data_IF_480873385448
#
_entry.id   IF_480873385448
#
_cell.length_a   1.000
_cell.length_b   1.000
_cell.length_c   1.000
_cell.angle_alpha   90.00
_cell.angle_beta   90.00
_cell.angle_gamma   90.00
#
_symmetry.space_group_name_H-M   'P 1'
#
loop_
_entity.id
_entity.type
_entity.pdbx_description
1 polymer ?
#
# COMPACT_ATOMS: atom_id res chain seq x y z
N UNK A 1 -13.70 46.91 -11.42
CA UNK A 1 -12.89 46.06 -10.75
C UNK A 1 -13.69 44.58 -10.06
N UNK A 2 -14.04 43.91 -10.69
CA UNK A 2 -14.99 42.64 -10.28
C UNK A 2 -14.14 41.84 -9.71
N UNK A 3 -14.46 41.48 -8.52
CA UNK A 3 -13.50 40.05 -8.08
C UNK A 3 -14.34 38.92 -8.85
N UNK A 4 -14.09 37.96 -9.21
CA UNK A 4 -14.51 36.77 -9.53
C UNK A 4 -14.07 35.78 -9.03
N UNK A 5 -14.58 35.95 -8.08
CA UNK A 5 -14.38 34.51 -6.76
C UNK A 5 -14.38 33.10 -8.05
N UNK A 6 -13.40 32.42 -7.73
CA UNK A 6 -13.35 31.16 -8.67
C UNK A 6 -13.30 30.62 -7.46
N UNK A 7 -14.60 29.87 -7.19
CA UNK A 7 -15.04 28.64 -6.36
C UNK A 7 -14.71 27.41 -6.79
N UNK A 8 -13.79 26.85 -6.61
CA UNK A 8 -12.88 25.73 -6.58
C UNK A 8 -14.77 24.58 -6.74
N UNK A 9 -14.77 23.86 -8.01
CA UNK A 9 -15.93 22.83 -7.95
C UNK A 9 -15.72 21.63 -7.11
N UNK A 10 -16.97 21.73 -6.13
CA UNK A 10 -16.73 21.02 -4.91
C UNK A 10 -16.88 19.05 -5.22
N UNK A 11 -15.53 18.50 -5.24
CA UNK A 11 -16.00 17.16 -5.01
C UNK A 11 -17.10 16.36 -4.73
N UNK A 12 -17.84 16.19 -5.97
CA UNK A 12 -18.83 15.49 -5.91
C UNK A 12 -18.64 14.28 -5.35
N UNK A 13 -19.25 13.23 -4.47
CA UNK A 13 -18.95 12.10 -3.83
C UNK A 13 -19.97 11.36 -4.22
N UNK A 14 -19.52 10.74 -4.94
CA UNK A 14 -20.01 9.62 -5.97
C UNK A 14 -20.59 8.38 -5.18
N UNK A 15 -21.67 7.89 -4.77
CA UNK A 15 -22.12 6.91 -4.39
C UNK A 15 -21.01 5.26 -4.26
N UNK A 16 -20.72 5.48 -2.95
CA UNK A 16 -19.17 4.52 -2.52
C UNK A 16 -20.00 3.23 -2.41
N UNK A 17 -20.28 2.56 -3.71
CA UNK A 17 -21.01 1.12 -4.22
C UNK A 17 -19.76 0.56 -4.37
N UNK A 18 -18.98 -0.88 -3.31
CA UNK A 18 -17.99 -1.57 -3.84
C UNK A 18 -18.15 -2.16 -4.91
N UNK A 19 -16.51 -2.11 -5.59
CA UNK A 19 -16.52 -3.13 -6.58
C UNK A 19 -16.91 -4.27 -6.60
N UNK A 20 -17.23 -4.84 -7.43
CA UNK A 20 -17.47 -6.58 -7.57
C UNK A 20 -16.56 -7.40 -7.07
N UNK A 21 -15.84 -6.98 -6.51
CA UNK A 21 -14.59 -7.95 -6.51
C UNK A 21 -15.10 -8.58 -4.56
N UNK A 22 -14.30 -10.23 -4.99
CA UNK A 22 -14.42 -10.84 -3.98
C UNK A 22 -12.88 -11.36 -2.78
N UNK A 23 -12.52 -11.50 -1.71
CA UNK A 23 -11.21 -11.63 -1.33
C UNK A 23 -10.52 -12.73 -2.46
N UNK A 24 -11.07 -13.09 -2.92
CA UNK A 24 -10.10 -14.46 -4.09
C UNK A 24 -9.32 -13.52 -5.37
N UNK A 25 -10.11 -12.53 -5.40
CA UNK A 25 -9.61 -11.54 -6.43
C UNK A 25 -8.14 -10.92 -6.33
N UNK A 26 -8.13 -10.86 -5.30
CA UNK A 26 -6.81 -10.38 -4.70
C UNK A 26 -5.88 -11.28 -4.33
N UNK A 27 -6.13 -12.41 -3.94
CA UNK A 27 -5.17 -13.72 -3.91
C UNK A 27 -4.66 -14.17 -5.02
N UNK A 28 -3.02 -14.16 -4.82
CA UNK A 28 -2.35 -14.48 -5.80
C UNK A 28 -2.03 -15.77 -6.00
N UNK A 29 -1.64 -16.70 -7.39
CA UNK A 29 -1.60 -17.83 -7.41
C UNK A 29 -0.05 -18.34 -7.05
N UNK A 30 0.65 -17.95 -6.25
CA UNK A 30 2.07 -17.96 -5.28
C UNK A 30 1.32 -18.64 -4.25
N UNK A 31 2.58 -19.65 -3.71
CA UNK A 31 2.12 -20.42 -2.92
C UNK A 31 3.36 -19.53 -1.52
N UNK A 32 2.65 -19.32 -0.79
CA UNK A 32 2.98 -18.56 0.66
C UNK A 32 3.96 -18.94 1.45
N UNK A 33 5.34 -18.67 1.66
CA UNK A 33 6.75 -19.40 2.02
C UNK A 33 6.46 -19.11 3.57
N UNK A 34 5.48 -18.43 4.31
CA UNK A 34 5.95 -18.21 5.85
C UNK A 34 6.28 -19.65 6.91
N UNK A 35 6.36 -19.25 7.94
CA UNK A 35 6.48 -20.61 8.79
C UNK A 35 4.79 -20.62 9.24
N UNK A 36 4.32 -22.12 9.59
CA UNK A 36 3.51 -22.44 10.31
C UNK A 36 3.35 -21.75 11.37
N UNK A 37 1.62 -20.88 11.26
CA UNK A 37 1.60 -20.10 12.52
C UNK A 37 2.00 -18.66 12.58
N UNK A 38 2.89 -18.46 11.35
CA UNK A 38 3.55 -16.68 11.38
C UNK A 38 2.07 -16.11 11.07
N UNK A 39 2.14 -14.90 12.20
CA UNK A 39 0.89 -13.96 11.94
C UNK A 39 0.94 -13.15 10.51
N UNK A 40 2.08 -13.04 9.56
CA UNK A 40 2.08 -12.33 8.24
C UNK A 40 0.61 -12.91 7.66
N UNK A 41 0.19 -14.33 7.86
CA UNK A 41 -1.06 -14.88 7.30
C UNK A 41 -2.54 -14.64 7.47
N UNK A 42 -2.45 -14.16 8.91
CA UNK A 42 -3.62 -13.34 9.20
C UNK A 42 -3.63 -11.51 8.70
N UNK A 43 -2.47 -11.15 8.41
CA UNK A 43 -2.42 -9.51 8.41
C UNK A 43 -2.74 -9.81 6.57
N UNK A 44 -2.54 -11.08 6.14
CA UNK A 44 -2.74 -10.86 4.55
C UNK A 44 -4.06 -11.40 4.22
N UNK A 45 -4.55 -12.12 4.80
CA UNK A 45 -6.24 -12.68 4.81
C UNK A 45 -6.95 -11.35 5.32
N UNK A 46 -6.67 -11.10 6.42
CA UNK A 46 -7.41 -9.35 6.24
C UNK A 46 -7.40 -8.39 4.71
N UNK A 47 -6.19 -8.13 5.11
CA UNK A 47 -6.00 -7.01 3.77
C UNK A 47 -6.74 -7.56 2.03
N UNK A 48 -6.79 -9.00 1.67
CA UNK A 48 -7.78 -9.22 1.14
C UNK A 48 -8.78 -8.67 1.23
N UNK A 49 -9.17 -9.31 2.05
CA UNK A 49 -10.90 -9.22 2.02
C UNK A 49 -11.24 -7.80 2.43
N UNK A 50 -10.24 -6.70 3.16
CA UNK A 50 -10.40 -5.32 3.00
C UNK A 50 -10.70 -4.92 1.90
N UNK A 51 -9.59 -4.95 1.22
CA UNK A 51 -9.53 -4.41 -0.32
C UNK A 51 -10.72 -4.83 -1.18
N UNK A 52 -11.33 -6.01 -0.91
CA UNK A 52 -12.44 -6.34 -1.72
C UNK A 52 -13.93 -5.28 -1.51
N UNK A 53 -13.52 -4.86 -0.49
CA UNK A 53 -14.70 -3.70 0.48
C UNK A 53 -14.35 -2.32 -0.55
N UNK A 54 -13.42 -2.27 -1.02
CA UNK A 54 -13.04 -0.86 -1.28
C UNK A 54 -13.45 -0.39 -2.70
N UNK A 55 -13.83 0.76 -3.00
CA UNK A 55 -14.37 1.35 -4.31
C UNK A 55 -13.43 1.55 -5.24
N UNK A 56 -11.83 0.78 -4.49
CA UNK A 56 -10.91 1.41 -5.70
C UNK A 56 -10.39 -0.03 -6.59
N UNK A 57 -10.26 0.37 -7.99
CA UNK A 57 -9.96 -0.66 -8.57
C UNK A 57 -8.28 -1.49 -8.43
N UNK A 58 -8.43 -2.62 -8.42
CA UNK A 58 -7.47 -3.98 -7.92
C UNK A 58 -6.27 -3.03 -8.95
N UNK A 59 -5.99 -2.62 -10.36
CA UNK A 59 -5.03 -1.69 -10.86
C UNK A 59 -4.59 -0.95 -10.68
N UNK A 60 -5.35 -0.07 -9.60
CA UNK A 60 -5.01 0.75 -9.15
C UNK A 60 -4.06 0.99 -7.82
N UNK A 61 -4.34 -0.42 -7.19
CA UNK A 61 -3.13 -0.71 -6.05
C UNK A 61 -2.36 -0.78 -6.22
N UNK A 62 -1.07 -0.55 -5.04
CA UNK A 62 0.19 -0.88 -5.32
C UNK A 62 0.48 -1.41 -4.20
N UNK A 63 1.35 -2.35 -3.93
CA UNK A 63 2.25 -2.78 -2.91
C UNK A 63 3.43 -2.91 -2.90
N UNK A 64 4.33 -1.94 -2.08
CA UNK A 64 5.52 -1.66 -2.46
C UNK A 64 6.29 -2.22 -0.89
N UNK A 65 7.14 -3.55 -1.20
CA UNK A 65 8.31 -3.73 -0.02
C UNK A 65 9.78 -3.71 0.01
N UNK A 66 10.16 -3.87 1.26
CA UNK A 66 11.41 -3.96 1.50
C UNK A 66 12.10 -5.27 1.16
N UNK A 67 13.24 -5.59 2.35
CA UNK A 67 13.43 -7.21 2.04
C UNK A 67 13.19 -7.28 3.87
N UNK A 68 12.03 -8.85 3.72
CA UNK A 68 12.37 -9.76 4.76
C UNK A 68 11.27 -10.59 4.52
N UNK A 69 10.67 -11.37 5.98
CA UNK A 69 9.70 -12.15 5.70
C UNK A 69 8.41 -11.72 5.13
N UNK A 70 7.92 -10.12 6.11
CA UNK A 70 7.14 -9.20 6.24
C UNK A 70 6.55 -8.89 4.49
N UNK A 71 8.10 -8.30 3.92
CA UNK A 71 8.15 -7.84 2.55
C UNK A 71 8.05 -8.72 1.11
N UNK A 72 8.23 -10.43 1.74
CA UNK A 72 7.19 -11.27 0.42
C UNK A 72 5.80 -10.88 0.24
N UNK A 73 5.30 -9.81 1.11
CA UNK A 73 3.45 -9.88 1.40
C UNK A 73 2.96 -9.51 -0.57
N UNK A 74 3.71 -8.58 -1.22
CA UNK A 74 3.48 -8.11 -2.75
C UNK A 74 3.43 -9.44 -3.91
N UNK A 75 4.19 -10.64 -3.17
CA UNK A 75 4.01 -11.75 -4.16
C UNK A 75 2.69 -12.45 -3.63
N UNK A 76 2.11 -11.86 -2.99
CA UNK A 76 0.73 -13.08 -2.54
C UNK A 76 -0.77 -12.08 -2.88
N UNK A 77 0.02 -11.01 -3.72
CA UNK A 77 -1.42 -9.82 -3.66
C UNK A 77 -1.34 -10.00 -5.28
N UNK A 78 -2.88 -10.48 -5.51
CA UNK A 78 -2.96 -10.06 -7.12
C UNK A 78 -2.78 -8.52 -7.35
N UNK A 79 -2.25 -7.59 -7.41
CA UNK A 79 -2.28 -6.57 -7.52
C UNK A 79 -0.76 -6.04 -8.74
N UNK A 80 -0.60 -5.33 -8.43
CA UNK A 80 0.50 -4.20 -9.00
C UNK A 80 1.66 -4.71 -7.51
N UNK A 81 2.65 -4.81 -7.67
CA UNK A 81 3.53 -5.19 -6.39
C UNK A 81 4.96 -5.05 -6.82
N UNK A 82 5.78 -4.11 -6.18
CA UNK A 82 7.09 -3.94 -6.09
C UNK A 82 7.71 -4.54 -5.22
N UNK A 83 8.58 -5.83 -5.25
CA UNK A 83 9.34 -6.10 -3.91
C UNK A 83 10.68 -5.45 -4.58
N UNK A 84 11.48 -4.37 -2.89
CA UNK A 84 12.41 -3.41 -3.80
C UNK A 84 13.70 -3.85 -2.90
N UNK A 85 14.42 -3.15 -2.60
CA UNK A 85 15.79 -3.63 -1.33
C UNK A 85 15.85 -2.97 0.27
N UNK A 86 16.08 -3.41 0.49
CA UNK A 86 15.93 -3.46 2.08
C UNK A 86 16.09 -2.18 2.24
N UNK A 87 15.59 -1.58 3.27
CA UNK A 87 14.99 -0.33 3.83
C UNK A 87 14.41 0.84 2.76
N UNK A 88 14.20 0.77 1.24
CA UNK A 88 14.26 2.15 0.67
C UNK A 88 12.72 1.77 0.03
N UNK A 89 11.82 0.42 0.32
CA UNK A 89 10.60 0.69 -0.15
C UNK A 89 9.71 2.08 0.30
N UNK A 90 10.25 2.90 1.67
CA UNK A 90 9.30 4.10 1.70
C UNK A 90 9.43 5.45 0.18
N UNK A 91 11.23 4.95 -0.02
CA UNK A 91 11.77 6.28 -0.57
C UNK A 91 11.27 5.87 -2.10
N UNK A 92 10.96 4.47 -2.63
CA UNK A 92 10.20 4.19 -3.82
C UNK A 92 8.73 4.42 -3.84
N UNK A 93 8.13 4.70 -2.51
CA UNK A 93 6.79 4.66 -3.11
C UNK A 93 6.46 5.81 -3.07
N UNK A 94 7.02 6.60 -2.17
CA UNK A 94 7.47 8.49 -2.50
C UNK A 94 7.39 8.48 -3.77
N UNK A 95 8.65 8.25 -4.63
CA UNK A 95 8.64 9.06 -5.78
C UNK A 95 7.58 7.78 -6.82
N UNK A 96 6.96 6.92 -6.44
CA UNK A 96 5.77 6.64 -7.12
C UNK A 96 4.12 7.41 -6.69
N UNK A 97 4.06 7.71 -5.40
CA UNK A 97 3.58 8.85 -5.90
C UNK A 97 3.14 10.13 -6.08
N UNK A 98 4.75 10.33 -5.86
CA UNK A 98 4.62 12.10 -7.00
C UNK A 98 4.88 11.52 -8.58
N UNK A 99 4.62 10.93 -8.87
CA UNK A 99 4.66 10.42 -10.65
C UNK A 99 3.09 9.79 -11.19
N UNK A 100 2.37 9.50 -9.81
CA UNK A 100 1.06 8.42 -9.74
C UNK A 100 0.33 8.78 -8.80
N UNK A 101 -0.32 10.34 -8.51
CA UNK A 101 -1.03 10.48 -7.26
C UNK A 101 -2.04 9.95 -7.13
N UNK A 102 -2.89 9.57 -8.70
CA UNK A 102 -4.47 8.90 -8.35
C UNK A 102 -4.35 7.41 -7.77
N UNK A 103 -3.00 6.70 -7.62
CA UNK A 103 -2.64 5.39 -6.96
C UNK A 103 -2.73 5.07 -5.68
N UNK A 104 -3.56 4.45 -5.64
CA UNK A 104 -3.40 4.08 -3.66
C UNK A 104 -1.93 3.04 -3.39
N UNK A 105 -0.73 4.06 -2.56
CA UNK A 105 -0.01 3.06 -2.67
C UNK A 105 -0.17 2.40 -1.41
N UNK A 106 0.56 1.35 -1.06
CA UNK A 106 0.45 0.43 0.23
C UNK A 106 2.06 0.16 0.20
N UNK A 107 2.97 0.66 1.39
CA UNK A 107 4.02 -0.30 1.85
C UNK A 107 4.18 -1.42 3.04
N UNK A 108 4.84 -1.93 2.72
CA UNK A 108 4.96 -3.63 3.11
C UNK A 108 5.98 -3.13 4.13
N UNK A 109 6.80 -2.79 5.75
CA UNK A 109 7.90 -3.29 5.76
C UNK A 109 8.17 -4.18 7.41
N UNK A 110 8.60 -4.67 7.41
CA UNK A 110 8.95 -5.24 9.31
C UNK A 110 9.66 -4.27 9.60
N UNK A 111 9.81 -4.39 10.90
CA UNK A 111 10.33 -3.27 12.03
C UNK A 111 12.20 -3.48 12.22
N UNK A 112 12.67 -4.31 11.69
CA UNK A 112 14.22 -3.91 10.97
C UNK A 112 14.33 -3.53 9.61
N UNK A 113 13.43 -3.55 8.76
CA UNK A 113 13.34 -2.66 7.37
C UNK A 113 13.20 -1.48 7.37
N UNK A 114 11.99 -1.34 8.24
CA UNK A 114 11.49 0.23 8.39
C UNK A 114 12.07 0.91 9.26
N UNK A 115 11.98 0.75 10.68
CA UNK A 115 12.78 0.91 12.25
C UNK A 115 14.33 1.35 11.93
N UNK A 116 14.99 0.38 11.47
CA UNK A 116 16.74 -0.36 11.46
C UNK A 116 17.24 0.61 9.56
N UNK A 117 17.64 0.29 8.97
CA UNK A 117 17.95 0.45 7.90
C UNK A 117 17.30 1.06 7.02
N UNK A 118 16.12 1.03 7.25
CA UNK A 118 15.03 2.18 6.56
C UNK A 118 14.22 3.47 7.43
N UNK A 119 14.80 3.57 8.57
CA UNK A 119 14.22 4.54 9.22
C UNK A 119 14.47 5.96 9.08
N UNK A 120 15.67 6.26 8.42
CA UNK A 120 15.69 7.75 7.71
C UNK A 120 14.38 7.82 6.39
N UNK A 121 14.10 6.64 5.59
CA UNK A 121 13.23 7.26 4.64
C UNK A 121 11.80 7.09 5.00
N UNK A 122 11.22 6.46 6.28
CA UNK A 122 10.31 6.54 6.91
C UNK A 122 10.02 7.57 7.61
N UNK A 123 10.69 7.98 8.45
CA UNK A 123 10.55 9.67 8.91
C UNK A 123 10.33 10.65 7.83
N UNK A 124 11.24 10.59 6.91
CA UNK A 124 10.71 11.55 6.04
C UNK A 124 10.04 11.49 5.29
N UNK A 125 9.28 10.29 4.69
CA UNK A 125 8.00 10.39 4.07
C UNK A 125 6.72 10.70 5.18
N UNK A 126 6.94 10.09 6.21
CA UNK A 126 6.19 11.26 7.25
C UNK A 126 5.85 12.61 7.69
N UNK A 127 7.18 12.73 7.61
CA UNK A 127 7.82 14.75 7.38
C UNK A 127 7.27 15.25 6.35
N UNK A 128 6.58 14.65 5.26
CA UNK A 128 7.31 15.13 4.16
C UNK A 128 5.12 15.73 3.46
N UNK A 129 4.53 14.05 4.52
CA UNK A 129 3.23 13.90 4.57
C UNK A 129 2.58 13.51 3.22
N UNK A 130 3.55 12.39 3.25
CA UNK A 130 3.22 11.94 1.64
C UNK A 130 1.85 10.70 1.31
N UNK A 131 0.98 10.56 0.93
CA UNK A 131 -0.01 10.05 0.67
C UNK A 131 0.37 8.39 0.42
N UNK A 132 0.74 7.86 2.18
CA UNK A 132 1.04 6.69 1.61
C UNK A 132 0.37 5.91 2.87
N UNK A 133 -0.15 4.28 2.60
CA UNK A 133 -0.29 3.83 3.72
C UNK A 133 0.52 2.88 3.87
N UNK A 134 1.35 3.00 5.17
CA UNK A 134 2.68 2.08 5.64
C UNK A 134 1.82 0.76 6.55
N UNK A 135 2.13 -0.93 6.44
CA UNK A 135 1.66 -1.70 7.42
C UNK A 135 3.37 -2.35 7.77
N UNK A 136 3.63 -1.70 8.95
CA UNK A 136 4.68 -1.95 9.48
C UNK A 136 4.82 -3.14 10.20
N UNK A 137 4.61 -4.71 10.15
CA UNK A 137 4.60 -6.15 10.69
C UNK A 137 5.48 -6.06 11.68
N UNK A 138 5.49 -6.22 12.57
CA UNK A 138 6.25 -5.71 14.23
C UNK A 138 6.02 -7.41 14.68
N UNK A 139 7.81 -8.07 14.84
CA UNK A 139 8.03 -9.31 14.87
C UNK A 139 8.53 -9.36 16.16
#
# INVERSE_FOLDING_TARGET
MTTTSTISPATQETPHQPLPYSKEDFVSGQEVRWCPGCGDYAILSVMQRTLAQFTIPRENQVFISGIGCSSRFPYYMKTYGFHTIHGRAPAIAAGLKCVRPDLTVWVITGDGDGLSIGGNHLIHCMRRNVDLNIILVNN
#
